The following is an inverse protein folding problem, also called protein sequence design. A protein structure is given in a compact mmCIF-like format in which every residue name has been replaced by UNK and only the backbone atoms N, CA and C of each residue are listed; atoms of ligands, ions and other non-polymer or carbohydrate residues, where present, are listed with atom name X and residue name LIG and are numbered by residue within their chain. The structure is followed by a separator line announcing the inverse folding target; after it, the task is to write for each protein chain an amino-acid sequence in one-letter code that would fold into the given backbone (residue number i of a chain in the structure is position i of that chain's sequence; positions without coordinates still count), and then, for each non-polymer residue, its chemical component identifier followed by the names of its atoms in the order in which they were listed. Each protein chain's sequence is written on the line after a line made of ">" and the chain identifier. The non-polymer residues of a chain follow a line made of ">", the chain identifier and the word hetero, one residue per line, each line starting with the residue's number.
data_IF_650347791204
#
_entry.id   IF_650347791204
#
_cell.length_a   1.000
_cell.length_b   1.000
_cell.length_c   1.000
_cell.angle_alpha   90.00
_cell.angle_beta   90.00
_cell.angle_gamma   90.00
#
_symmetry.space_group_name_H-M   'P 1'
#
loop_
_entity.id
_entity.type
_entity.pdbx_description
1 polymer ?
#
# COMPACT_ATOMS: atom_id res chain seq x y z
N UNK A 1 -10.42 10.09 -21.70
CA UNK A 1 -9.98 8.87 -22.64
C UNK A 1 -8.53 9.07 -22.42
N UNK A 2 -8.00 9.04 -21.03
CA UNK A 2 -6.51 8.48 -20.47
C UNK A 2 -5.30 7.28 -21.40
N UNK A 3 -4.52 7.88 -21.58
CA UNK A 3 -3.42 7.26 -21.87
C UNK A 3 -3.13 6.16 -21.55
N UNK A 4 -3.32 4.80 -21.83
CA UNK A 4 -3.15 3.52 -21.39
C UNK A 4 -1.86 3.24 -21.63
N UNK A 5 -1.08 2.97 -20.79
CA UNK A 5 -0.02 2.00 -20.46
C UNK A 5 -0.28 0.62 -21.68
N UNK A 6 0.90 0.37 -22.66
CA UNK A 6 1.13 -0.70 -23.79
C UNK A 6 0.14 -0.55 -25.00
N UNK A 7 0.94 0.45 -25.77
CA UNK A 7 0.45 0.48 -27.50
C UNK A 7 1.49 0.03 -27.95
N UNK A 8 2.39 -0.32 -27.34
CA UNK A 8 3.96 -0.71 -27.99
C UNK A 8 3.52 -1.99 -28.83
N UNK A 9 3.48 -1.56 -30.52
CA UNK A 9 3.59 -2.90 -31.37
C UNK A 9 4.54 -3.18 -31.74
N UNK A 10 5.50 -4.01 -31.87
CA UNK A 10 6.55 -4.80 -33.12
C UNK A 10 6.06 -5.29 -33.82
N UNK A 11 6.50 -5.14 -34.98
CA UNK A 11 6.52 -5.43 -36.67
C UNK A 11 7.13 -5.98 -36.82
N UNK A 12 7.51 -7.48 -37.36
CA UNK A 12 9.27 -8.48 -37.48
C UNK A 12 8.79 -8.76 -39.12
N UNK A 13 8.84 -8.33 -39.93
CA UNK A 13 9.05 -7.93 -41.20
C UNK A 13 10.31 -7.59 -42.16
N UNK A 14 10.42 -8.50 -43.24
CA UNK A 14 11.97 -8.04 -43.95
C UNK A 14 11.38 -7.08 -44.90
N UNK A 15 10.19 -7.23 -45.57
CA UNK A 15 9.29 -5.86 -46.54
C UNK A 15 9.61 -4.58 -45.45
N UNK A 16 10.02 -3.84 -46.45
CA UNK A 16 10.23 -2.76 -45.67
C UNK A 16 9.37 -1.62 -45.48
N UNK A 17 8.64 -1.77 -47.17
CA UNK A 17 7.52 -1.11 -47.69
C UNK A 17 6.26 -1.48 -46.91
N UNK A 18 6.40 -2.53 -46.71
CA UNK A 18 4.96 -3.44 -46.11
C UNK A 18 5.12 -2.77 -44.45
N UNK A 19 6.13 -2.87 -43.69
CA UNK A 19 6.27 -2.97 -42.19
C UNK A 19 6.26 -1.46 -41.62
N UNK A 20 6.30 -0.47 -42.83
CA UNK A 20 6.51 1.23 -43.21
C UNK A 20 4.74 1.46 -42.91
N UNK A 21 4.42 1.16 -44.00
CA UNK A 21 3.02 1.48 -44.38
C UNK A 21 1.90 0.66 -43.54
N UNK A 22 2.53 -0.60 -42.76
CA UNK A 22 1.60 -0.72 -41.56
C UNK A 22 1.74 -0.22 -40.14
N UNK A 23 2.94 0.44 -39.92
CA UNK A 23 3.55 1.28 -39.24
C UNK A 23 2.54 2.53 -39.01
N UNK A 24 2.35 3.23 -40.13
CA UNK A 24 1.76 4.38 -40.24
C UNK A 24 0.24 4.23 -39.69
N UNK A 25 -0.24 3.29 -40.84
CA UNK A 25 -1.52 2.85 -40.19
C UNK A 25 -2.36 2.65 -38.08
N UNK A 26 -1.43 2.07 -38.17
CA UNK A 26 -1.26 1.54 -36.34
C UNK A 26 -0.81 2.95 -35.89
N UNK A 27 0.37 3.93 -36.35
CA UNK A 27 0.28 4.98 -35.41
C UNK A 27 -1.05 6.10 -35.50
N UNK A 28 -1.59 5.73 -36.72
CA UNK A 28 -3.20 6.98 -36.51
C UNK A 28 -3.82 6.06 -35.36
N UNK A 29 -4.10 5.11 -35.38
CA UNK A 29 -4.71 4.22 -34.32
C UNK A 29 -3.48 4.77 -32.82
N UNK A 30 -3.22 5.43 -33.24
CA UNK A 30 -2.59 5.87 -31.09
C UNK A 30 -1.79 4.56 -30.50
N UNK A 31 -1.05 3.67 -31.61
CA UNK A 31 0.03 2.83 -31.35
C UNK A 31 1.34 3.15 -31.61
N UNK A 32 2.03 2.82 -30.43
CA UNK A 32 3.55 3.23 -30.66
C UNK A 32 4.28 1.95 -31.64
N UNK A 33 4.82 1.95 -32.72
CA UNK A 33 5.22 1.29 -33.85
C UNK A 33 6.82 1.33 -33.61
N UNK A 34 7.05 -0.04 -33.07
CA UNK A 34 8.51 -0.52 -33.30
C UNK A 34 8.84 -1.45 -34.67
N UNK A 35 10.32 -1.31 -35.00
CA UNK A 35 10.02 -2.38 -36.09
C UNK A 35 11.48 -3.38 -36.13
N UNK A 36 11.63 -4.50 -36.70
CA UNK A 36 12.53 -5.43 -36.75
C UNK A 36 12.47 -5.99 -38.52
N UNK A 37 13.64 -6.10 -39.24
CA UNK A 37 13.80 -6.95 -40.42
C UNK A 37 14.20 -8.32 -40.22
N UNK A 38 14.48 -8.67 -38.91
CA UNK A 38 15.32 -9.85 -38.93
C UNK A 38 15.20 -10.62 -36.68
N UNK A 39 15.23 -11.63 -36.56
CA UNK A 39 15.23 -12.25 -35.79
C UNK A 39 15.67 -11.34 -34.72
N UNK A 40 17.16 -11.61 -34.98
CA UNK A 40 18.32 -10.41 -33.93
C UNK A 40 18.04 -9.21 -33.86
N UNK A 41 17.71 -8.09 -34.52
CA UNK A 41 16.94 -6.87 -34.14
C UNK A 41 15.03 -6.81 -33.08
N UNK A 42 14.49 -7.99 -33.67
CA UNK A 42 13.50 -8.36 -32.87
C UNK A 42 13.82 -8.53 -31.51
N UNK A 43 14.97 -9.52 -31.18
CA UNK A 43 15.07 -9.51 -29.56
C UNK A 43 15.51 -8.48 -28.91
N UNK A 44 16.62 -7.76 -29.79
CA UNK A 44 17.03 -6.62 -29.38
C UNK A 44 15.95 -5.86 -28.67
N UNK A 45 14.84 -5.52 -29.73
CA UNK A 45 13.79 -4.68 -29.17
C UNK A 45 12.98 -5.43 -28.23
N UNK A 46 12.21 -6.05 -28.37
CA UNK A 46 11.78 -6.91 -27.08
C UNK A 46 12.44 -6.47 -25.62
N UNK A 47 14.07 -6.80 -25.63
CA UNK A 47 14.62 -6.93 -24.14
C UNK A 47 14.81 -5.56 -23.69
N UNK A 48 14.58 -4.24 -24.50
CA UNK A 48 14.75 -2.43 -24.59
C UNK A 48 13.59 -2.25 -24.10
N UNK A 49 12.63 -2.65 -24.92
CA UNK A 49 11.38 -1.97 -24.48
C UNK A 49 9.84 -2.60 -24.33
N UNK A 50 9.53 -2.22 -23.46
CA UNK A 50 7.93 -2.92 -22.89
C UNK A 50 7.17 -3.04 -24.01
N UNK A 51 7.42 -4.27 -24.76
CA UNK A 51 6.51 -4.35 -25.96
C UNK A 51 5.27 -5.65 -25.63
N UNK A 52 4.38 -5.07 -26.19
CA UNK A 52 3.25 -5.54 -25.64
C UNK A 52 2.22 -7.01 -26.62
N UNK A 53 2.45 -6.12 -28.36
CA UNK A 53 2.33 -7.18 -29.35
C UNK A 53 3.32 -7.24 -30.07
N UNK A 54 3.56 -8.51 -30.55
CA UNK A 54 4.46 -8.74 -32.05
C UNK A 54 4.07 -9.25 -33.10
N UNK A 55 3.92 -8.81 -33.96
CA UNK A 55 3.04 -8.89 -35.62
C UNK A 55 4.50 -9.57 -36.01
N UNK A 56 4.44 -11.03 -36.77
CA UNK A 56 5.41 -11.15 -37.08
C UNK A 56 4.96 -11.93 -38.53
N UNK A 57 5.81 -11.59 -39.26
CA UNK A 57 5.22 -12.43 -41.13
C UNK A 57 6.13 -13.94 -40.78
N UNK A 58 5.47 -14.60 -40.92
CA UNK A 58 5.75 -16.11 -41.33
C UNK A 58 7.24 -16.34 -42.35
N UNK A 59 7.09 -15.54 -43.57
CA UNK A 59 8.63 -15.90 -44.19
C UNK A 59 9.23 -14.28 -43.86
N UNK A 60 10.61 -14.86 -43.45
CA UNK A 60 11.18 -14.18 -43.34
C UNK A 60 12.54 -14.24 -44.19
N UNK A 61 13.05 -13.60 -45.38
CA UNK A 61 14.01 -14.21 -46.37
C UNK A 61 15.31 -14.42 -45.94
N UNK A 62 15.86 -14.69 -44.56
CA UNK A 62 17.20 -14.52 -44.42
C UNK A 62 17.47 -15.85 -43.78
N UNK A 63 15.96 -17.42 -43.99
CA UNK A 63 15.98 -18.43 -43.53
C UNK A 63 15.75 -18.39 -42.24
N UNK A 64 15.51 -17.41 -41.29
CA UNK A 64 14.34 -17.98 -40.10
C UNK A 64 13.20 -18.03 -40.90
N UNK A 65 12.56 -19.40 -40.21
CA UNK A 65 11.15 -19.40 -40.09
C UNK A 65 10.08 -18.12 -38.95
N UNK A 66 9.38 -17.00 -39.46
CA UNK A 66 8.74 -16.74 -38.54
C UNK A 66 8.03 -17.21 -37.14
N UNK A 67 7.95 -18.79 -36.97
CA UNK A 67 7.73 -19.52 -36.44
C UNK A 67 8.88 -19.65 -35.24
N UNK A 68 10.20 -19.61 -35.55
CA UNK A 68 11.35 -19.38 -34.64
C UNK A 68 11.31 -18.12 -33.72
N UNK A 69 10.95 -16.97 -34.56
CA UNK A 69 10.77 -15.77 -34.01
C UNK A 69 9.66 -15.59 -33.07
N UNK A 70 9.02 -16.41 -33.09
CA UNK A 70 7.53 -16.46 -32.12
C UNK A 70 8.00 -17.36 -31.05
N UNK A 71 8.88 -18.18 -31.22
CA UNK A 71 9.21 -19.17 -30.02
C UNK A 71 10.51 -18.74 -29.26
N UNK A 72 11.46 -17.64 -30.09
CA UNK A 72 12.40 -17.40 -29.15
C UNK A 72 11.60 -15.99 -28.34
N UNK A 73 10.92 -14.86 -28.95
CA UNK A 73 10.51 -13.68 -28.17
C UNK A 73 9.75 -14.33 -27.29
N UNK A 74 8.77 -15.28 -27.17
CA UNK A 74 8.14 -15.41 -25.72
C UNK A 74 9.25 -16.61 -25.08
N UNK A 75 10.04 -16.97 -24.98
CA UNK A 75 11.03 -17.64 -24.32
C UNK A 75 11.77 -16.37 -23.48
N UNK A 76 12.00 -15.23 -23.97
CA UNK A 76 12.09 -13.94 -23.51
C UNK A 76 11.32 -13.26 -22.79
N UNK A 77 10.22 -13.12 -23.09
CA UNK A 77 8.99 -12.71 -22.42
C UNK A 77 7.90 -13.52 -22.56
N UNK A 78 7.43 -14.34 -21.58
CA UNK A 78 6.27 -15.49 -21.77
C UNK A 78 4.74 -14.92 -21.96
N UNK A 79 5.00 -13.62 -21.89
CA UNK A 79 3.40 -12.76 -21.71
C UNK A 79 3.32 -11.94 -22.76
N UNK A 80 4.43 -11.93 -23.94
CA UNK A 80 4.23 -10.49 -25.00
C UNK A 80 3.21 -11.95 -25.72
N UNK A 81 2.34 -11.11 -26.88
CA UNK A 81 1.58 -11.94 -27.67
C UNK A 81 2.20 -11.89 -28.89
N UNK A 82 2.01 -12.89 -29.34
CA UNK A 82 2.68 -12.67 -30.79
C UNK A 82 1.45 -13.24 -31.88
N UNK A 83 1.07 -12.46 -32.92
CA UNK A 83 0.62 -12.51 -33.89
C UNK A 83 0.93 -12.50 -35.08
N UNK A 84 0.89 -13.86 -35.87
CA UNK A 84 1.52 -14.22 -36.70
C UNK A 84 0.98 -13.65 -38.01
N UNK A 85 1.48 -13.17 -39.12
CA UNK A 85 0.91 -12.53 -40.07
C UNK A 85 1.35 -13.53 -41.86
N UNK A 86 0.59 -14.21 -42.48
CA UNK A 86 0.70 -14.82 -43.21
C UNK A 86 0.29 -14.91 -44.95
N UNK A 87 0.90 -14.96 -46.12
CA UNK A 87 0.42 -14.71 -47.20
C UNK A 87 -0.75 -16.18 -47.75
N UNK A 88 -0.31 -16.95 -46.96
CA UNK A 88 -0.72 -18.57 -47.32
C UNK A 88 -1.40 -19.12 -46.08
N UNK A 89 -2.89 -19.39 -45.92
CA UNK A 89 -3.51 -19.80 -45.00
C UNK A 89 -4.47 -21.23 -45.76
N UNK A 90 -3.26 -22.34 -44.77
CA UNK A 90 -3.67 -23.53 -44.56
C UNK A 90 -3.60 -23.86 -43.05
N UNK A 91 -4.87 -24.76 -42.65
CA UNK A 91 -4.86 -25.78 -41.44
C UNK A 91 -3.63 -26.01 -40.69
N UNK A 92 -2.92 -26.25 -41.61
CA UNK A 92 -1.00 -26.76 -41.04
C UNK A 92 -0.63 -25.75 -40.67
N UNK A 93 -0.48 -24.76 -41.37
CA UNK A 93 0.31 -23.74 -41.14
C UNK A 93 0.22 -22.60 -39.55
N UNK A 94 -1.41 -23.03 -39.48
CA UNK A 94 -2.18 -22.26 -38.50
C UNK A 94 -2.01 -23.19 -37.45
N UNK A 95 -1.83 -24.28 -37.20
CA UNK A 95 -2.05 -25.19 -36.31
C UNK A 95 -0.16 -25.22 -35.74
N UNK A 96 0.49 -25.37 -36.59
CA UNK A 96 1.76 -24.68 -36.62
C UNK A 96 2.67 -23.35 -35.81
N UNK A 97 1.58 -22.66 -36.10
CA UNK A 97 1.74 -21.20 -35.51
C UNK A 97 1.38 -20.87 -33.83
N UNK A 98 0.26 -21.92 -33.83
CA UNK A 98 -0.55 -22.17 -32.40
C UNK A 98 0.70 -22.82 -31.42
N UNK A 99 0.96 -23.89 -31.82
CA UNK A 99 2.18 -24.47 -31.21
C UNK A 99 3.50 -24.02 -31.15
N UNK A 100 3.59 -23.28 -31.68
CA UNK A 100 5.05 -22.50 -31.40
C UNK A 100 4.58 -21.35 -30.59
N UNK A 101 3.55 -20.86 -30.00
CA UNK A 101 3.42 -20.16 -29.39
C UNK A 101 2.77 -18.32 -29.51
N UNK A 102 2.37 -18.71 -30.65
CA UNK A 102 1.31 -17.60 -31.34
C UNK A 102 -0.02 -17.36 -30.75
N UNK A 103 -0.52 -16.56 -30.49
CA UNK A 103 -2.16 -16.25 -30.04
C UNK A 103 -2.99 -16.41 -31.29
N UNK A 104 -3.03 -15.72 -32.02
CA UNK A 104 -3.75 -15.55 -33.00
C UNK A 104 -3.14 -15.38 -34.61
N UNK A 105 -3.55 -15.45 -35.39
CA UNK A 105 -2.89 -15.21 -37.09
C UNK A 105 -3.84 -14.70 -37.97
N UNK A 106 -3.44 -13.29 -38.92
CA UNK A 106 -3.99 -12.90 -39.87
C UNK A 106 -3.03 -13.30 -41.41
N UNK A 107 -3.97 -13.22 -42.33
CA UNK A 107 -3.93 -13.63 -43.50
C UNK A 107 -3.82 -12.25 -45.14
N UNK A 108 -2.85 -12.09 -45.18
CA UNK A 108 -2.70 -11.57 -46.53
C UNK A 108 -3.46 -12.03 -47.12
N UNK A 109 -4.01 -10.61 -48.16
CA UNK A 109 -4.07 -9.07 -47.95
C UNK A 109 -5.39 -9.34 -46.62
N UNK A 110 -5.16 -8.38 -45.79
CA UNK A 110 -5.89 -8.33 -44.68
C UNK A 110 -6.69 -6.98 -44.62
N UNK A 111 -8.14 -6.55 -44.42
CA UNK A 111 -8.54 -5.39 -44.04
C UNK A 111 -8.26 -4.65 -42.86
N UNK A 112 -7.69 -3.50 -42.36
CA UNK A 112 -7.51 -3.10 -41.46
C UNK A 112 -8.21 -2.54 -40.26
N UNK A 113 -9.32 -3.34 -40.43
CA UNK A 113 -10.58 -3.57 -39.32
C UNK A 113 -10.58 -4.65 -38.58
N UNK A 114 -9.95 -5.95 -39.63
CA UNK A 114 -9.43 -6.81 -38.83
C UNK A 114 -8.11 -7.30 -38.21
N UNK A 115 -7.26 -6.89 -38.55
CA UNK A 115 -6.23 -6.27 -37.54
C UNK A 115 -6.30 -5.89 -36.47
N UNK A 116 -6.73 -4.82 -36.62
CA UNK A 116 -6.93 -3.82 -35.59
C UNK A 116 -8.30 -4.50 -34.58
N UNK A 117 -9.31 -5.28 -34.75
CA UNK A 117 -10.11 -5.87 -33.96
C UNK A 117 -9.31 -7.21 -33.08
N UNK A 118 -8.00 -7.47 -34.16
CA UNK A 118 -7.29 -8.95 -33.19
C UNK A 118 -6.37 -8.32 -32.53
N UNK A 119 -5.68 -6.64 -32.89
CA UNK A 119 -4.80 -6.47 -31.67
C UNK A 119 -5.57 -5.77 -30.76
N UNK A 120 -7.21 -5.47 -30.39
CA UNK A 120 -7.65 -5.29 -29.42
C UNK A 120 -7.80 -6.04 -28.67
N UNK A 121 -8.47 -7.39 -29.40
CA UNK A 121 -8.25 -8.99 -28.16
C UNK A 121 -7.48 -9.09 -27.56
N UNK A 122 -5.59 -8.65 -28.03
CA UNK A 122 -4.48 -9.18 -27.47
C UNK A 122 -4.68 -8.11 -26.37
N UNK A 123 -5.23 -6.76 -26.79
CA UNK A 123 -4.79 -5.35 -25.45
C UNK A 123 -5.88 -6.07 -24.09
N UNK A 124 -7.08 -6.27 -24.44
CA UNK A 124 -7.97 -6.96 -23.65
C UNK A 124 -7.45 -8.37 -22.69
N UNK A 125 -6.50 -9.01 -23.64
CA UNK A 125 -6.21 -10.29 -22.91
C UNK A 125 -4.98 -10.03 -21.90
N UNK A 126 -4.04 -9.04 -22.49
CA UNK A 126 -2.86 -8.72 -21.43
C UNK A 126 -3.76 -7.86 -20.37
N UNK A 127 -4.71 -6.78 -20.27
CA UNK A 127 -4.96 -6.34 -19.22
C UNK A 127 -6.19 -7.29 -18.52
N UNK A 128 -6.63 -8.26 -18.79
CA UNK A 128 -7.12 -9.36 -18.16
C UNK A 128 -6.10 -10.08 -17.56
N UNK A 129 -4.91 -10.59 -17.59
CA UNK A 129 -3.64 -11.58 -17.19
C UNK A 129 -3.10 -10.10 -16.11
N UNK A 130 -3.05 -9.00 -16.36
CA UNK A 130 -2.19 -7.87 -15.06
C UNK A 130 -3.47 -8.10 -14.41
N UNK A 131 -4.88 -7.75 -14.22
CA UNK A 131 -5.20 -7.78 -13.64
C UNK A 131 -5.49 -9.06 -12.36
N UNK A 132 -5.58 -10.21 -13.14
CA UNK A 132 -5.52 -11.85 -12.58
C UNK A 132 -4.57 -11.56 -11.22
N UNK A 133 -3.16 -11.14 -12.62
CA UNK A 133 -2.04 -11.35 -11.43
C UNK A 133 -2.20 -10.53 -10.11
N UNK A 134 -2.70 -8.82 -10.38
CA UNK A 134 -2.65 -7.86 -9.19
C UNK A 134 -3.59 -8.75 -7.93
N UNK A 135 -4.85 -9.25 -8.68
CA UNK A 135 -5.61 -9.65 -7.51
C UNK A 135 -5.58 -11.36 -6.37
N UNK A 136 -4.71 -11.98 -7.91
CA UNK A 136 -3.83 -13.22 -6.76
C UNK A 136 -2.74 -12.84 -5.88
N UNK A 137 -2.40 -11.55 -5.91
CA UNK A 137 -0.96 -10.59 -5.37
C UNK A 137 -1.60 -10.31 -3.95
N UNK A 138 -2.66 -9.64 -4.65
CA UNK A 138 -3.89 -8.87 -3.20
C UNK A 138 -4.20 -9.70 -2.41
N UNK A 139 -4.72 -10.94 -3.03
CA UNK A 139 -5.36 -12.21 -2.13
C UNK A 139 -5.08 -12.70 -1.41
N UNK A 140 -3.47 -12.99 -1.79
CA UNK A 140 -2.34 -13.89 -1.01
C UNK A 140 -1.71 -12.84 0.26
N UNK A 141 -1.49 -11.43 -0.04
CA UNK A 141 -1.28 -10.67 1.22
C UNK A 141 -2.31 -10.70 2.00
N UNK A 142 -4.20 -10.45 1.50
CA UNK A 142 -4.98 -10.76 2.54
C UNK A 142 -4.97 -11.76 2.77
N UNK A 143 -4.82 -12.77 2.50
CA UNK A 143 -5.11 -14.30 3.26
C UNK A 143 -3.88 -14.36 4.43
N UNK A 144 -2.36 -13.71 4.23
CA UNK A 144 -1.98 -14.03 5.03
C UNK A 144 -1.88 -13.10 6.37
N UNK A 145 -2.75 -11.99 6.02
CA UNK A 145 -2.48 -10.75 7.32
C UNK A 145 -3.64 -11.54 7.98
N UNK A 146 -5.01 -11.99 7.39
CA UNK A 146 -5.63 -13.03 8.26
C UNK A 146 -5.52 -14.19 9.45
N UNK A 147 -4.70 -14.72 8.60
CA UNK A 147 -4.21 -16.25 9.00
C UNK A 147 -3.15 -15.33 10.19
N UNK A 148 -2.40 -14.21 10.45
CA UNK A 148 -0.97 -13.65 11.20
C UNK A 148 -1.83 -13.13 12.77
N UNK A 149 -3.21 -12.54 11.90
CA UNK A 149 -4.17 -11.92 12.64
C UNK A 149 -5.00 -12.82 13.29
N UNK A 150 -5.85 -13.68 12.96
CA UNK A 150 -6.33 -15.10 14.20
C UNK A 150 -5.04 -15.39 15.04
N UNK A 151 -4.06 -16.15 14.37
CA UNK A 151 -2.94 -16.00 15.49
C UNK A 151 -2.60 -15.42 16.63
N UNK A 152 -2.56 -14.12 16.33
CA UNK A 152 -2.01 -12.82 17.18
C UNK A 152 -3.56 -12.77 18.23
N UNK A 153 -4.20 -13.18 17.76
CA UNK A 153 -5.31 -12.51 18.43
C UNK A 153 -5.92 -14.06 19.36
N UNK A 154 -5.54 -14.98 19.41
CA UNK A 154 -5.40 -16.29 20.51
C UNK A 154 -4.21 -16.27 21.19
N UNK A 155 -3.40 -15.82 20.96
CA UNK A 155 -1.84 -15.78 21.38
C UNK A 155 -2.10 -14.64 22.58
N UNK A 156 -2.72 -13.72 22.03
CA UNK A 156 -2.78 -12.17 23.25
C UNK A 156 -3.89 -12.49 23.62
N UNK A 157 -4.72 -13.08 23.66
CA UNK A 157 -6.01 -13.16 24.72
C UNK A 157 -4.87 -14.35 25.68
N UNK A 158 -4.29 -15.38 25.47
CA UNK A 158 -3.78 -16.20 26.30
C UNK A 158 -2.91 -15.24 27.55
N UNK A 159 -2.10 -14.10 26.68
CA UNK A 159 -0.89 -13.52 27.91
C UNK A 159 -1.91 -12.69 28.48
N UNK A 160 -2.59 -11.94 27.63
CA UNK A 160 -3.54 -10.49 28.38
C UNK A 160 -4.13 -11.69 30.01
N UNK A 161 -4.69 -12.64 29.87
CA UNK A 161 -5.35 -13.24 30.92
C UNK A 161 -4.20 -13.76 32.09
N UNK A 162 -2.90 -14.06 31.20
CA UNK A 162 -1.57 -14.60 32.75
C UNK A 162 -1.01 -13.31 33.18
N UNK A 163 -1.18 -11.93 32.66
CA UNK A 163 -0.70 -10.85 32.81
C UNK A 163 -1.78 -9.85 33.54
N UNK A 164 -3.11 -10.51 33.31
CA UNK A 164 -4.00 -9.59 34.78
C UNK A 164 -3.80 -10.92 36.49
N UNK A 165 -3.88 -12.34 36.14
CA UNK A 165 -3.79 -12.39 36.89
C UNK A 165 -2.18 -12.10 37.91
N UNK A 166 -0.69 -12.08 37.35
CA UNK A 166 -0.03 -11.53 37.78
C UNK A 166 -0.23 -10.25 38.18
N UNK A 167 -0.53 -9.70 37.15
CA UNK A 167 -0.98 -7.52 38.20
C UNK A 167 -1.67 -7.70 39.43
N UNK A 168 -2.79 -8.81 39.94
CA UNK A 168 -3.48 -8.60 40.74
C UNK A 168 -2.77 -9.15 41.80
N UNK A 169 -1.63 -10.15 41.87
CA UNK A 169 -1.01 -10.93 42.44
C UNK A 169 -0.13 -9.79 43.26
N UNK A 170 0.24 -9.05 41.92
CA UNK A 170 1.53 -7.98 42.73
C UNK A 170 1.28 -6.81 42.90
N UNK A 171 -0.74 -6.43 42.72
CA UNK A 171 -1.53 -5.40 43.99
C UNK A 171 -1.45 -5.39 45.17
N UNK A 172 -2.22 -7.42 45.01
CA UNK A 172 -2.11 -7.45 46.43
C UNK A 172 -0.92 -7.47 47.42
N UNK A 173 0.42 -7.62 47.09
CA UNK A 173 1.50 -8.14 48.04
C UNK A 173 1.49 -6.38 47.83
N UNK A 174 1.82 -5.39 47.28
CA UNK A 174 2.14 -3.80 47.70
C UNK A 174 1.31 -3.63 48.37
N UNK A 175 0.01 -3.88 48.37
CA UNK A 175 -0.83 -3.43 49.92
C UNK A 175 -0.33 -4.65 51.02
N UNK A 176 -0.54 -5.34 51.12
CA UNK A 176 -0.26 -6.17 52.13
C UNK A 176 1.80 -5.56 52.42
N UNK A 177 2.72 -5.39 51.57
CA UNK A 177 3.98 -4.81 52.12
C UNK A 177 3.29 -3.53 52.65
N UNK A 178 3.00 -2.48 51.74
CA UNK A 178 2.57 -1.09 52.45
C UNK A 178 4.40 -0.33 52.22
N UNK A 179 4.52 -0.06 53.02
CA UNK A 179 5.60 1.24 53.18
C UNK A 179 7.30 0.47 53.97
N UNK A 180 6.51 -0.82 54.95
CA UNK A 180 7.68 -1.56 55.92
C UNK A 180 8.83 -2.13 55.30
N UNK A 181 8.78 -2.40 53.90
CA UNK A 181 10.13 -2.60 53.32
C UNK A 181 10.59 -2.52 52.21
N UNK A 182 11.19 -0.94 51.65
CA UNK A 182 11.33 -0.20 50.55
C UNK A 182 12.16 -0.75 49.76
N UNK A 183 12.97 -1.81 49.91
CA UNK A 183 13.49 -2.23 48.98
C UNK A 183 12.83 -3.43 48.08
N UNK A 184 11.86 -3.95 48.99
CA UNK A 184 10.55 -4.75 48.25
C UNK A 184 9.24 -4.23 47.35
N UNK A 185 9.12 -2.84 48.17
CA UNK A 185 8.07 -1.97 47.41
C UNK A 185 8.67 -1.75 46.23
N UNK A 186 9.71 -1.59 46.19
CA UNK A 186 10.63 -1.04 44.74
C UNK A 186 10.64 -2.41 43.37
N UNK A 187 11.05 -3.34 44.05
CA UNK A 187 10.49 -4.48 43.12
C UNK A 187 9.42 -4.81 42.83
N UNK A 188 8.28 -4.89 43.21
CA UNK A 188 6.85 -4.69 43.40
C UNK A 188 6.62 -3.97 42.25
N UNK A 189 6.98 -2.66 43.00
CA UNK A 189 6.73 -1.72 41.36
C UNK A 189 7.40 -1.80 40.50
N UNK A 190 8.41 -2.12 40.12
CA UNK A 190 9.17 -2.50 38.77
C UNK A 190 8.13 -3.22 37.89
N UNK A 191 8.11 -4.72 38.79
CA UNK A 191 7.55 -5.65 38.45
C UNK A 191 5.70 -5.70 37.52
N UNK A 192 5.07 -4.64 38.19
CA UNK A 192 3.80 -4.37 38.19
C UNK A 192 4.40 -3.06 36.87
N UNK A 193 4.97 -2.55 36.66
CA UNK A 193 5.57 -1.92 35.26
C UNK A 193 5.80 -2.60 34.29
N UNK A 194 6.48 -3.86 34.15
CA UNK A 194 7.10 -4.86 33.46
C UNK A 194 5.71 -5.61 33.11
N UNK A 195 4.74 -5.60 33.72
CA UNK A 195 2.97 -6.48 33.50
C UNK A 195 2.31 -5.68 32.63
N UNK A 196 2.56 -4.05 33.19
CA UNK A 196 2.03 -3.41 32.00
C UNK A 196 2.24 -3.04 31.13
N UNK A 197 3.63 -3.16 30.57
CA UNK A 197 4.39 -2.81 29.66
C UNK A 197 4.26 -4.29 28.71
N UNK A 198 4.69 -5.50 29.21
CA UNK A 198 3.51 -6.54 28.55
C UNK A 198 1.94 -6.88 28.22
N UNK A 199 1.71 -6.01 28.86
CA UNK A 199 -0.44 -5.36 28.45
C UNK A 199 -0.13 -5.10 27.43
N UNK A 200 0.24 -3.89 26.94
CA UNK A 200 0.48 -2.95 25.85
C UNK A 200 1.00 -3.17 25.16
N UNK A 201 1.80 -4.71 25.07
CA UNK A 201 2.77 -5.15 23.84
C UNK A 201 1.33 -6.32 23.51
N UNK A 202 1.23 -7.13 24.37
CA UNK A 202 -0.58 -7.79 23.70
C UNK A 202 -1.16 -7.07 22.99
N UNK A 203 -1.65 -6.03 23.53
CA UNK A 203 -2.61 -5.26 23.07
C UNK A 203 -2.30 -4.92 21.37
N UNK A 204 -0.98 -4.65 21.44
CA UNK A 204 -0.31 -3.89 20.27
C UNK A 204 -0.46 -5.40 18.98
N UNK A 205 -0.80 -7.03 19.50
CA UNK A 205 -0.79 -8.03 19.16
C UNK A 205 -2.24 -7.99 18.73
N UNK A 206 -2.84 -7.90 19.61
CA UNK A 206 -4.37 -8.03 19.03
C UNK A 206 -4.99 -6.97 18.05
N UNK A 207 -4.34 -5.67 18.14
CA UNK A 207 -5.12 -4.61 17.19
C UNK A 207 -4.31 -5.34 15.62
N UNK A 208 -3.36 -5.71 15.81
CA UNK A 208 -2.66 -6.29 14.19
C UNK A 208 -3.50 -7.26 13.42
N UNK A 209 -4.45 -8.35 14.56
CA UNK A 209 -5.45 -9.37 13.76
C UNK A 209 -6.74 -9.04 14.36
N UNK A 210 -7.31 -7.85 14.87
CA UNK A 210 -8.90 -7.48 15.27
C UNK A 210 -9.43 -7.97 13.71
N UNK A 211 -10.41 -8.19 13.72
CA UNK A 211 -11.17 -8.81 12.80
C UNK A 211 -12.43 -7.30 12.35
N UNK A 212 -12.81 -7.30 11.21
CA UNK A 212 -13.54 -5.77 10.67
C UNK A 212 -14.79 -5.87 11.39
N UNK A 213 -15.34 -6.50 12.95
CA UNK A 213 -16.37 -6.68 13.73
C UNK A 213 -16.28 -5.28 14.34
N UNK A 214 -15.15 -4.68 14.79
CA UNK A 214 -15.75 -2.74 15.42
C UNK A 214 -16.09 -2.14 13.92
N UNK A 215 -17.36 -2.41 14.14
CA UNK A 215 -17.94 -1.37 13.29
C UNK A 215 -18.30 -0.23 12.84
N UNK A 216 -17.91 0.63 12.04
CA UNK A 216 -17.67 1.89 11.29
C UNK A 216 -19.05 2.52 11.99
N UNK A 217 -18.44 3.22 12.83
CA UNK A 217 -19.11 4.00 13.81
C UNK A 217 -18.88 5.88 13.31
N UNK A 218 -20.03 6.51 14.32
CA UNK A 218 -19.62 8.36 14.06
C UNK A 218 -18.60 8.67 14.72
N UNK A 219 -17.69 9.21 14.58
CA UNK A 219 -16.63 9.45 15.78
C UNK A 219 -16.14 11.13 15.28
N UNK A 220 -17.46 11.97 16.64
CA UNK A 220 -16.67 13.06 17.09
C UNK A 220 -15.34 13.65 17.59
N UNK A 221 -14.46 13.42 16.69
CA UNK A 221 -13.06 14.37 17.74
C UNK A 221 -13.28 14.97 18.71
N UNK A 222 -14.25 16.00 18.21
CA UNK A 222 -13.59 17.13 19.40
C UNK A 222 -14.34 16.47 20.96
N UNK A 223 -15.01 15.01 20.60
CA UNK A 223 -15.82 14.59 22.39
C UNK A 223 -14.96 13.36 22.69
N UNK A 224 -14.03 12.46 21.56
CA UNK A 224 -13.31 11.29 21.65
C UNK A 224 -11.75 12.07 22.81
N UNK A 225 -11.36 13.15 21.78
CA UNK A 225 -9.59 13.65 21.96
C UNK A 225 -9.08 14.00 23.57
N UNK A 226 -10.40 14.98 24.00
CA UNK A 226 -9.75 15.13 25.26
C UNK A 226 -10.00 13.74 26.08
N UNK A 227 -10.29 12.51 26.22
CA UNK A 227 -10.92 11.74 27.01
C UNK A 227 -9.34 10.52 26.46
N UNK A 228 -9.05 10.48 25.59
CA UNK A 228 -8.05 10.20 25.06
C UNK A 228 -6.72 10.64 25.66
N UNK A 229 -6.18 12.18 25.74
CA UNK A 229 -5.41 12.56 25.98
C UNK A 229 -5.61 12.53 27.86
N UNK A 230 -6.41 12.21 28.13
CA UNK A 230 -6.81 12.12 29.48
C UNK A 230 -5.65 10.80 29.47
N UNK A 231 -5.99 9.62 28.70
CA UNK A 231 -5.62 8.30 29.51
C UNK A 231 -4.13 8.36 29.02
N UNK A 232 -3.92 9.12 27.68
CA UNK A 232 -2.68 8.95 27.63
C UNK A 232 -1.44 9.74 28.40
N UNK A 233 -1.87 10.75 28.88
CA UNK A 233 -1.51 11.33 30.15
C UNK A 233 -0.86 10.03 31.56
N UNK A 234 -1.21 9.35 31.69
CA UNK A 234 -1.90 8.36 32.62
C UNK A 234 -0.57 7.64 31.89
N UNK A 235 -1.01 6.93 30.96
CA UNK A 235 0.11 6.28 30.55
C UNK A 235 1.24 6.59 30.19
N UNK A 236 1.91 7.33 29.53
CA UNK A 236 3.04 8.21 29.64
C UNK A 236 4.14 8.39 30.74
N UNK A 237 3.44 8.97 31.83
CA UNK A 237 4.01 8.99 32.61
C UNK A 237 4.37 11.12 32.96
N UNK A 238 4.88 11.41 33.75
CA UNK A 238 4.64 12.80 33.97
C UNK A 238 5.83 13.65 33.59
N UNK A 239 6.70 13.28 33.09
CA UNK A 239 8.10 13.28 32.30
C UNK A 239 7.00 13.82 31.07
N UNK A 240 6.41 13.72 30.28
CA UNK A 240 6.10 13.66 28.99
C UNK A 240 4.02 14.39 29.20
N UNK A 241 4.18 15.78 28.61
CA UNK A 241 3.47 16.72 28.32
C UNK A 241 2.62 16.39 27.40
N UNK A 242 1.01 16.41 27.55
CA UNK A 242 0.44 15.90 26.42
C UNK A 242 -0.19 17.09 25.92
N UNK A 243 -0.67 18.07 25.19
CA UNK A 243 -1.29 19.08 24.51
C UNK A 243 -2.27 18.57 23.45
N UNK A 244 -3.64 18.98 23.61
CA UNK A 244 -4.52 18.96 22.29
C UNK A 244 -5.04 20.34 21.82
N UNK A 245 -4.78 20.56 20.72
CA UNK A 245 -4.81 21.45 19.65
C UNK A 245 -6.39 20.73 19.03
N UNK A 246 -7.39 21.57 18.75
CA UNK A 246 -8.71 21.08 18.09
C UNK A 246 -9.10 22.97 17.73
N UNK A 247 -9.78 23.17 16.42
CA UNK A 247 -10.78 24.16 16.19
C UNK A 247 -12.06 23.68 16.91
N UNK A 248 -13.43 24.69 16.88
CA UNK A 248 -14.32 24.42 17.12
C UNK A 248 -15.40 23.74 15.91
N UNK A 249 -14.61 23.37 15.40
CA UNK A 249 -15.83 22.30 14.69
C UNK A 249 -14.32 21.34 13.46
N UNK A 250 -15.05 19.90 13.89
CA UNK A 250 -14.36 19.14 13.22
C UNK A 250 -15.39 18.32 12.22
N UNK A 251 -15.07 18.01 11.33
CA UNK A 251 -15.40 16.70 10.48
C UNK A 251 -15.90 15.96 10.91
N UNK A 252 -16.95 14.99 10.50
CA UNK A 252 -17.19 13.83 11.55
C UNK A 252 -16.95 12.33 10.62
N UNK A 253 -15.94 11.62 11.65
CA UNK A 253 -15.15 10.53 11.07
C UNK A 253 -16.57 9.34 11.15
N UNK A 254 -16.46 8.15 9.45
CA UNK A 254 -16.87 6.70 10.24
C UNK A 254 -16.05 5.99 9.76
N UNK A 255 -15.81 5.36 11.29
CA UNK A 255 -14.69 4.45 11.41
C UNK A 255 -14.46 3.75 12.46
N UNK A 256 -13.98 2.94 12.95
CA UNK A 256 -13.78 2.01 13.98
C UNK A 256 -13.13 3.19 15.21
N UNK A 257 -13.96 3.79 16.37
CA UNK A 257 -13.05 4.15 17.36
C UNK A 257 -11.98 3.72 17.78
N UNK A 258 -12.29 2.29 18.17
CA UNK A 258 -10.80 1.38 18.95
C UNK A 258 -9.89 1.88 18.00
N UNK A 259 -9.86 0.87 16.61
CA UNK A 259 -8.79 1.55 15.85
C UNK A 259 -8.29 2.54 15.97
N UNK A 260 -8.86 3.73 15.63
CA UNK A 260 -8.20 5.29 15.73
C UNK A 260 -7.35 5.20 17.03
N UNK A 261 -8.24 5.65 18.01
CA UNK A 261 -7.18 5.54 19.55
C UNK A 261 -6.15 4.24 19.56
N UNK A 262 -5.89 2.62 19.18
CA UNK A 262 -4.76 2.74 18.56
C UNK A 262 -4.00 3.33 17.94
N UNK A 263 -4.47 3.89 16.54
CA UNK A 263 -3.62 4.28 15.75
C UNK A 263 -2.98 5.12 16.49
N UNK A 264 -3.93 6.34 17.03
CA UNK A 264 -3.23 7.53 17.58
C UNK A 264 -2.08 7.24 18.97
N UNK A 265 -2.41 5.94 19.64
CA UNK A 265 -1.50 5.43 21.11
C UNK A 265 -0.41 4.98 19.97
N UNK A 266 -0.13 4.28 19.43
CA UNK A 266 1.13 3.67 18.51
C UNK A 266 1.78 5.02 18.16
N UNK A 267 1.57 6.13 17.88
CA UNK A 267 2.26 7.09 17.21
C UNK A 267 2.12 8.08 18.29
N UNK A 268 1.72 8.00 19.47
CA UNK A 268 2.12 8.62 20.66
C UNK A 268 3.35 8.09 21.46
N UNK A 269 3.60 6.54 21.62
CA UNK A 269 4.35 5.77 22.04
C UNK A 269 5.40 5.86 21.25
N UNK A 270 5.75 6.07 19.79
CA UNK A 270 6.82 6.31 19.12
C UNK A 270 7.30 7.96 19.18
N UNK A 271 6.55 8.90 19.55
CA UNK A 271 6.73 10.16 20.24
C UNK A 271 7.49 10.19 21.32
N UNK A 272 6.92 9.08 22.14
CA UNK A 272 7.66 9.13 24.00
C UNK A 272 9.02 8.61 23.54
N UNK A 273 8.99 7.40 22.62
CA UNK A 273 10.26 6.74 22.85
C UNK A 273 11.34 7.60 21.74
N UNK A 274 11.28 8.90 20.81
CA UNK A 274 11.78 9.92 20.22
C UNK A 274 12.46 10.43 21.58
N UNK A 275 11.52 10.75 22.77
CA UNK A 275 12.20 11.67 23.91
C UNK A 275 12.55 10.98 25.21
N UNK A 276 13.81 11.08 24.94
CA UNK A 276 14.44 9.70 26.25
C UNK A 276 14.07 10.26 27.90
N UNK A 277 14.14 11.75 28.08
CA UNK A 277 14.39 12.85 29.36
C UNK A 277 12.79 13.00 29.40
N UNK A 278 12.11 12.44 28.86
CA UNK A 278 10.57 13.89 28.61
C UNK A 278 10.33 14.75 27.57
N UNK A 279 9.19 15.22 27.64
CA UNK A 279 9.22 16.36 26.57
C UNK A 279 7.16 16.77 26.12
N UNK A 280 7.49 16.96 25.18
CA UNK A 280 6.20 17.26 24.31
C UNK A 280 5.06 16.96 23.33
N UNK A 281 4.08 16.35 23.65
CA UNK A 281 3.62 15.51 22.67
C UNK A 281 2.33 15.85 22.49
N UNK A 282 1.91 17.06 21.11
CA UNK A 282 0.69 17.59 20.84
C UNK A 282 -0.18 16.69 20.29
N UNK A 283 -1.40 16.29 20.14
CA UNK A 283 -2.24 15.74 19.46
C UNK A 283 -3.04 17.35 18.85
N UNK A 284 -3.12 17.63 17.37
CA UNK A 284 -3.80 18.65 16.82
C UNK A 284 -4.29 18.08 15.71
N UNK A 285 -5.58 17.90 15.36
CA UNK A 285 -7.19 18.19 14.51
C UNK A 285 -7.05 19.40 13.76
N UNK A 286 -7.23 19.08 11.83
CA UNK A 286 -7.63 20.24 11.62
C UNK A 286 -8.72 19.11 10.45
N UNK A 287 -9.58 20.08 10.25
CA UNK A 287 -10.25 19.99 8.53
C UNK A 287 -9.17 20.57 7.90
N UNK A 288 -9.34 19.60 6.23
CA UNK A 288 -8.72 19.95 5.21
C UNK A 288 -9.14 19.76 4.04
N UNK A 289 -9.12 20.51 3.31
CA UNK A 289 -9.96 20.63 1.73
C UNK A 289 -8.98 20.42 1.06
N UNK A 290 -9.07 18.98 -0.14
CA UNK A 290 -7.92 18.34 -0.71
C UNK A 290 -8.80 18.29 -2.38
N UNK A 291 -7.99 19.63 -2.96
CA UNK A 291 -8.46 20.32 -4.64
C UNK A 291 -7.86 19.43 -5.50
N UNK A 292 -8.54 19.69 -6.39
CA UNK A 292 -7.75 19.02 -7.29
C UNK A 292 -6.12 19.56 -7.77
N UNK A 293 -5.87 18.38 -7.90
CA UNK A 293 -3.77 18.80 -7.76
C UNK A 293 -3.39 18.42 -9.83
N UNK A 294 -2.74 19.59 -10.17
CA UNK A 294 -2.34 19.89 -11.29
C UNK A 294 -1.35 18.35 -11.64
N UNK A 295 -1.64 18.05 -12.67
CA UNK A 295 -0.99 16.71 -13.42
C UNK A 295 0.57 16.48 -13.40
N UNK A 296 1.44 16.88 -12.55
CA UNK A 296 2.74 17.28 -11.99
C UNK A 296 3.14 16.66 -11.09
N UNK A 297 2.53 15.79 -9.93
CA UNK A 297 2.69 15.27 -8.86
C UNK A 297 1.78 13.91 -9.12
N UNK A 298 2.93 12.81 -9.61
CA UNK A 298 2.33 11.25 -9.73
C UNK A 298 2.05 10.97 -8.28
N UNK A 299 0.82 10.47 -8.22
CA UNK A 299 0.19 9.77 -7.20
C UNK A 299 -0.84 10.50 -6.46
N UNK A 300 -1.76 11.02 -6.75
CA UNK A 300 -2.66 11.57 -5.43
C UNK A 300 -4.03 12.00 -6.21
N UNK A 301 -5.44 10.79 -6.27
CA UNK A 301 -6.08 11.03 -6.96
C UNK A 301 -7.40 10.80 -5.81
N UNK A 302 -7.87 11.27 -4.65
CA UNK A 302 -8.98 11.85 -3.85
C UNK A 302 -8.87 13.18 -3.34
N UNK A 303 -9.61 13.69 -4.41
CA UNK A 303 -10.56 15.10 -3.91
C UNK A 303 -11.62 15.18 -2.86
N UNK A 304 -11.67 15.46 -1.54
CA UNK A 304 -12.89 15.62 -1.24
C UNK A 304 -12.60 16.29 -0.02
N UNK A 305 -13.21 16.22 1.26
CA UNK A 305 -12.87 16.60 2.77
C UNK A 305 -12.54 15.79 3.56
N UNK A 306 -11.70 15.88 4.38
CA UNK A 306 -10.07 15.40 5.04
C UNK A 306 -10.66 15.68 6.45
N UNK A 307 -10.00 14.91 7.71
CA UNK A 307 -9.49 15.85 8.81
C UNK A 307 -8.19 15.50 8.67
N UNK A 308 -7.78 15.98 8.43
CA UNK A 308 -6.13 16.01 9.17
C UNK A 308 -5.91 15.76 10.93
N UNK A 309 -5.44 14.37 11.56
CA UNK A 309 -4.91 14.64 12.73
C UNK A 309 -3.73 13.86 12.91
N UNK A 310 -3.00 15.13 13.51
CA UNK A 310 -1.39 15.37 13.65
C UNK A 310 -0.95 14.67 14.67
N UNK A 311 -0.14 13.89 15.09
CA UNK A 311 0.76 13.66 16.58
C UNK A 311 1.62 13.99 16.55
N UNK A 312 2.21 15.38 17.42
CA UNK A 312 3.89 16.10 17.10
C UNK A 312 4.59 15.79 18.41
N UNK A 313 5.59 15.36 18.30
CA UNK A 313 6.61 15.50 19.04
C UNK A 313 7.88 16.42 19.11
N UNK A 314 8.46 16.72 20.02
CA UNK A 314 9.89 17.34 20.50
C UNK A 314 11.42 16.46 20.29
N UNK A 315 11.01 15.54 19.84
CA UNK A 315 12.06 14.21 20.27
C UNK A 315 13.12 14.48 19.47
N UNK A 316 13.93 13.62 18.91
CA UNK A 316 15.14 13.38 18.07
C UNK A 316 14.65 14.19 16.63
N UNK A 317 13.61 14.09 16.41
CA UNK A 317 13.63 13.58 14.65
C UNK A 317 14.46 12.83 13.84
N UNK A 318 14.09 12.52 12.79
CA UNK A 318 14.69 11.23 11.90
C UNK A 318 15.64 11.69 10.49
N UNK A 319 16.77 11.30 9.92
CA UNK A 319 17.30 11.62 9.33
C UNK A 319 16.56 10.92 8.10
N UNK A 320 16.61 11.96 6.41
CA UNK A 320 16.16 11.65 5.54
C UNK A 320 15.86 10.06 5.19
N UNK A 321 17.42 9.54 5.50
CA UNK A 321 17.00 7.79 5.13
C UNK A 321 16.20 7.30 6.02
N UNK A 322 15.99 7.02 6.85
CA UNK A 322 15.16 7.02 8.28
C UNK A 322 13.19 7.57 7.87
N UNK A 323 13.43 8.86 7.37
CA UNK A 323 12.08 9.30 6.91
C UNK A 323 11.31 8.09 6.10
N UNK A 324 12.43 7.98 4.80
CA UNK A 324 11.72 7.20 3.73
C UNK A 324 11.42 5.98 3.59
N UNK A 325 12.42 5.42 4.98
CA UNK A 325 11.73 3.71 4.87
C UNK A 325 11.37 3.55 6.43
N UNK A 326 10.26 4.85 7.24
CA UNK A 326 9.86 4.64 8.40
C UNK A 326 8.74 3.83 7.94
N UNK A 327 7.83 3.61 7.10
CA UNK A 327 6.86 2.82 6.51
C UNK A 327 7.00 1.31 6.08
N UNK A 328 8.41 0.87 5.97
CA UNK A 328 8.52 -0.38 5.65
C UNK A 328 8.51 -1.03 7.23
N UNK A 329 7.64 -2.15 7.04
CA UNK A 329 7.55 -3.48 8.22
C UNK A 329 8.86 -3.89 8.33
N UNK A 330 8.93 -4.08 9.58
CA UNK A 330 9.85 -4.18 9.96
C UNK A 330 10.88 -3.29 10.45
N UNK A 331 10.65 -2.35 10.18
CA UNK A 331 12.02 -1.32 9.88
C UNK A 331 12.26 -0.66 11.35
N UNK A 332 13.28 -0.52 12.09
CA UNK A 332 13.27 0.09 13.50
C UNK A 332 14.72 0.37 13.37
N UNK A 333 14.52 1.54 14.23
CA UNK A 333 16.31 2.16 13.98
C UNK A 333 16.49 2.18 16.29
N UNK A 334 15.59 1.27 16.76
CA UNK A 334 15.67 0.72 18.43
C UNK A 334 16.43 -0.38 18.21
N UNK A 335 17.35 -0.17 19.52
CA UNK A 335 17.84 -1.56 20.03
C UNK A 335 17.40 -3.00 19.75
N UNK A 336 17.93 -3.94 19.62
CA UNK A 336 17.39 -5.47 19.59
C UNK A 336 16.80 -5.15 21.02
N UNK A 337 15.42 -5.19 20.85
CA UNK A 337 14.19 -5.61 21.90
C UNK A 337 13.27 -4.78 22.22
N UNK A 338 13.70 -3.37 21.56
CA UNK A 338 13.19 -2.15 22.00
C UNK A 338 12.38 -1.52 21.17
N UNK A 339 11.63 -2.54 19.99
CA UNK A 339 10.83 -2.17 18.91
C UNK A 339 10.70 -2.74 18.12
N UNK A 340 9.61 -3.40 17.42
CA UNK A 340 9.30 -4.60 16.31
C UNK A 340 9.45 -4.23 14.34
N UNK A 341 9.10 -2.62 14.73
CA UNK A 341 8.85 -1.39 13.56
C UNK A 341 7.67 -2.01 12.84
N UNK A 342 6.42 -2.46 13.54
CA UNK A 342 5.40 -3.15 13.35
C UNK A 342 4.24 -2.11 13.16
N UNK A 343 4.38 -0.92 14.35
CA UNK A 343 3.50 0.08 15.13
C UNK A 343 2.86 0.79 13.63
N UNK A 344 4.09 1.62 13.14
CA UNK A 344 3.75 2.72 12.27
C UNK A 344 3.29 1.95 10.68
N UNK A 345 3.32 0.73 10.60
CA UNK A 345 3.02 0.28 9.29
C UNK A 345 1.55 -0.09 9.80
N UNK A 346 0.91 -0.75 11.09
CA UNK A 346 -0.60 -0.86 11.48
C UNK A 346 -1.28 0.31 11.31
N UNK A 347 -0.41 1.55 11.54
CA UNK A 347 -1.42 2.61 11.45
C UNK A 347 -1.74 3.13 9.86
N UNK A 348 -0.76 2.87 9.04
CA UNK A 348 -0.49 3.15 7.41
C UNK A 348 -1.48 2.47 6.94
N UNK A 349 -1.80 1.17 6.64
CA UNK A 349 -2.67 -0.02 6.61
C UNK A 349 -4.02 0.44 7.06
N UNK A 350 -4.01 1.03 8.36
CA UNK A 350 -5.52 1.29 8.88
C UNK A 350 -5.93 2.73 7.57
N UNK A 351 -5.15 3.36 7.76
CA UNK A 351 -5.28 4.83 7.13
C UNK A 351 -5.61 4.83 5.68
N UNK A 352 -5.04 3.73 5.05
CA UNK A 352 -4.97 3.49 3.49
C UNK A 352 -6.25 2.82 3.50
N UNK A 353 -6.77 1.90 3.93
CA UNK A 353 -7.94 0.33 4.13
C UNK A 353 -9.11 1.88 3.96
N UNK A 354 -9.19 2.44 4.59
CA UNK A 354 -10.11 3.58 4.86
C UNK A 354 -10.24 5.29 3.81
N UNK A 355 -9.39 4.54 2.73
CA UNK A 355 -9.35 5.78 1.98
C UNK A 355 -8.73 6.84 2.21
N UNK A 356 -7.46 6.86 3.16
CA UNK A 356 -6.96 8.16 4.04
C UNK A 356 -5.99 7.89 3.54
N UNK A 357 -4.32 8.86 3.64
CA UNK A 357 -2.99 8.58 3.75
C UNK A 357 -2.28 9.43 4.67
N UNK A 358 -1.04 9.03 5.07
CA UNK A 358 -0.40 9.08 5.79
C UNK A 358 0.59 10.45 5.34
N UNK A 359 1.21 11.34 6.13
CA UNK A 359 2.14 12.02 5.78
C UNK A 359 3.27 12.25 6.89
N UNK A 360 4.83 12.42 7.01
CA UNK A 360 5.44 12.81 7.59
C UNK A 360 6.51 13.73 7.55
N UNK A 361 6.37 15.10 8.37
CA UNK A 361 7.40 15.92 8.95
C UNK A 361 8.26 15.59 9.76
N UNK A 362 9.85 15.79 9.54
CA UNK A 362 10.67 15.24 10.25
C UNK A 362 11.90 15.76 10.24
N UNK A 363 12.26 16.24 11.00
CA UNK A 363 13.73 17.32 11.03
C UNK A 363 14.96 16.53 12.35
N UNK A 364 15.81 16.37 11.82
CA UNK A 364 16.72 15.84 12.78
C UNK A 364 16.87 16.83 14.33
N UNK A 365 16.82 16.52 14.87
CA UNK A 365 16.91 17.50 16.34
C UNK A 365 16.03 18.13 16.20
N UNK A 366 14.91 18.67 15.86
CA UNK A 366 13.81 19.05 15.70
C UNK A 366 12.54 18.45 16.55
N UNK A 367 11.89 17.17 16.26
CA UNK A 367 10.86 16.15 16.69
C UNK A 367 10.42 15.91 15.26
N UNK A 368 9.29 15.46 15.21
CA UNK A 368 8.83 14.68 14.26
C UNK A 368 6.74 14.71 14.41
N UNK A 369 6.42 15.38 13.24
CA UNK A 369 4.54 15.04 13.05
C UNK A 369 4.17 13.96 12.17
N UNK A 370 4.04 13.42 13.05
CA UNK A 370 2.96 11.92 12.01
C UNK A 370 1.49 12.82 11.57
N UNK A 371 0.86 12.85 10.55
CA UNK A 371 -0.42 13.25 10.11
C UNK A 371 -0.69 12.06 9.20
N UNK A 372 -2.19 11.94 9.84
CA UNK A 372 -3.25 10.80 8.98
C UNK A 372 -4.10 11.80 8.58
N UNK A 373 -4.30 11.23 7.09
CA UNK A 373 -5.46 12.28 6.77
C UNK A 373 -6.40 11.18 6.28
N UNK A 374 -7.67 11.48 7.33
CA UNK A 374 -8.51 10.56 7.06
C UNK A 374 -10.05 11.22 6.24
N UNK A 375 -10.64 10.09 5.36
CA UNK A 375 -11.84 11.17 4.89
C UNK A 375 -13.25 11.37 5.90
N UNK A 376 -13.62 12.91 5.55
CA UNK A 376 -14.40 13.51 6.90
C UNK A 376 -15.51 13.79 6.12
N UNK A 377 -16.82 13.96 6.92
CA UNK A 377 -18.13 13.93 6.23
C UNK A 377 -18.51 15.24 7.44
N UNK A 378 -19.35 16.18 6.54
CA UNK A 378 -20.09 17.53 7.02
C UNK A 378 -20.84 17.11 8.17
N UNK A 379 -21.25 17.66 9.43
CA UNK A 379 -22.00 17.47 10.14
C UNK A 379 -23.05 18.40 9.40
N UNK A 380 -24.48 17.46 9.37
CA UNK A 380 -25.17 17.44 9.36
C UNK A 380 -26.68 17.79 10.60
N UNK A 381 -27.02 19.03 10.84
CA UNK A 381 -27.80 19.20 11.55
C UNK A 381 -29.02 18.61 11.56
N UNK A 382 -29.68 18.81 13.39
CA UNK A 382 -31.26 18.14 12.92
C UNK A 382 -32.03 18.59 11.93
N UNK A 383 -31.95 19.33 11.19
CA UNK A 383 -32.91 20.62 10.25
C UNK A 383 -32.33 20.44 8.66
N UNK A 384 -31.21 19.48 8.50
CA UNK A 384 -30.94 19.35 7.21
C UNK A 384 -30.47 20.60 6.90
N UNK A 385 -30.39 21.05 7.23
CA UNK A 385 -28.95 22.98 6.74
C UNK A 385 -27.71 22.48 7.19
N UNK A 386 -26.86 22.92 6.65
CA UNK A 386 -25.20 22.63 6.43
C UNK A 386 -24.94 24.17 7.60
N UNK A 387 -24.25 23.78 8.21
CA UNK A 387 -24.15 24.61 9.74
C UNK A 387 -22.51 24.33 9.42
#
# INVERSE_FOLDING_TARGET
>A
MTAGPRRIVLIVDDDIDFSESLGRLLALENYSVLRADSMASAKKIVQQHPVAVALVDIRLGSGNDGLDVVRELRRINPDLMCLMITAFVSVETAVQALQAGAYDYLSKPFHSEDMLSTLDRCVERIQLLDAQKLNDVRLRQKQQMEALGQLASGIAHDFNNILAVLLSNLRLLEERIGTAQPAVTELVTEAIGATHTGSELTSRLLNFGSRPEDEDQVVDLAAMLPDFAMMLRRTLGKEWSVRLDLPDQLYMLVFSRGLLETSLLNLALNARDAMATGGTITIKARNHHVGPVSATEQTRPIIGEFVAISVIDTGTGMSDHVRTRAFDPLFTTKKRGDGNGLGLTMVDNFVRTHGGWMEIDSTLGQGTTMTLLLPGRFQIGPDGANI
#
